data_IF_589756686119
#
_entry.id   IF_589756686119
#
_cell.length_a   1.000
_cell.length_b   1.000
_cell.length_c   1.000
_cell.angle_alpha   90.00
_cell.angle_beta   90.00
_cell.angle_gamma   90.00
#
_symmetry.space_group_name_H-M   'P 1'
#
loop_
_entity.id
_entity.type
_entity.pdbx_description
1 polymer ?
#
# COMPACT_ATOMS: atom_id res chain seq x y z
N UNK A 1 2.31 17.12 35.78
CA UNK A 1 2.36 17.17 34.58
C UNK A 1 1.48 16.04 33.81
N UNK A 2 0.42 16.45 33.68
CA UNK A 2 -0.63 15.60 32.77
C UNK A 2 -0.41 15.53 31.42
N UNK A 3 0.15 14.15 31.01
CA UNK A 3 0.66 13.71 29.71
C UNK A 3 -0.76 13.53 28.71
N UNK A 4 -0.87 14.51 28.72
CA UNK A 4 -2.61 14.42 27.75
C UNK A 4 -2.00 14.01 26.38
N UNK A 5 -2.31 12.84 26.26
CA UNK A 5 -1.66 12.28 24.56
C UNK A 5 -2.57 12.25 23.40
N UNK A 6 -2.50 13.35 22.17
CA UNK A 6 -3.45 13.42 21.53
C UNK A 6 -3.84 11.87 21.17
N UNK A 7 -5.13 11.61 20.55
CA UNK A 7 -6.03 10.63 19.93
C UNK A 7 -6.32 11.40 19.01
N UNK A 8 -6.97 10.27 18.00
CA UNK A 8 -7.73 10.44 16.95
C UNK A 8 -7.94 9.46 16.43
N UNK A 9 -9.32 9.10 15.89
CA UNK A 9 -10.29 7.59 15.64
C UNK A 9 -10.40 8.00 13.89
N UNK A 10 -10.14 6.92 13.33
CA UNK A 10 -10.05 6.60 12.11
C UNK A 10 -10.70 4.95 12.11
N UNK A 11 -11.75 4.78 10.83
CA UNK A 11 -12.14 3.64 10.60
C UNK A 11 -10.86 2.60 10.58
N UNK A 12 -10.21 2.73 9.59
CA UNK A 12 -8.94 1.99 8.47
C UNK A 12 -7.65 2.50 8.81
N UNK A 13 -6.51 2.03 9.37
CA UNK A 13 -5.42 2.41 9.72
C UNK A 13 -4.08 1.60 9.22
N UNK A 14 -3.63 2.08 7.85
CA UNK A 14 -2.67 1.01 7.11
C UNK A 14 -1.29 1.45 7.99
N UNK A 15 -0.18 0.79 8.77
CA UNK A 15 1.02 0.46 8.88
C UNK A 15 2.00 0.66 8.17
N UNK A 16 2.63 1.40 7.22
CA UNK A 16 3.56 1.35 6.11
C UNK A 16 3.18 1.82 4.87
N UNK A 17 3.87 2.92 4.27
CA UNK A 17 3.52 3.67 2.98
C UNK A 17 4.03 2.99 1.88
N UNK A 18 4.59 2.07 2.06
CA UNK A 18 5.46 0.92 0.81
C UNK A 18 3.88 0.35 -0.56
N UNK A 19 4.45 -0.16 -1.08
CA UNK A 19 3.47 -0.50 -2.48
C UNK A 19 2.06 -1.24 -1.73
N UNK A 20 2.09 -2.17 -1.21
CA UNK A 20 0.79 -2.56 -0.69
C UNK A 20 -0.09 -1.89 0.58
N UNK A 21 0.73 -1.13 0.90
CA UNK A 21 0.07 -0.20 2.41
C UNK A 21 -0.16 0.81 1.49
N UNK A 22 0.28 1.41 0.64
CA UNK A 22 -0.25 2.52 -0.64
C UNK A 22 -1.36 2.02 -0.70
N UNK A 23 -1.60 0.30 -1.72
CA UNK A 23 -2.66 0.24 -2.34
C UNK A 23 -4.13 -0.26 -1.48
N UNK A 24 -3.63 -0.88 -0.08
CA UNK A 24 -4.83 -0.86 0.27
C UNK A 24 -5.26 0.60 1.57
N UNK A 25 -4.57 1.63 1.39
CA UNK A 25 -5.35 2.86 1.83
C UNK A 25 -6.19 3.66 1.03
N UNK A 26 -5.44 3.40 -0.42
CA UNK A 26 -6.59 3.81 -1.64
C UNK A 26 -7.17 3.00 -1.46
N UNK A 27 -7.64 2.18 -1.64
CA UNK A 27 -8.95 0.87 -2.00
C UNK A 27 -10.15 0.95 -0.72
N UNK A 28 -9.04 1.55 0.52
CA UNK A 28 -10.02 1.71 1.83
C UNK A 28 -10.67 3.05 1.67
N UNK A 29 -9.42 4.07 1.25
CA UNK A 29 -10.38 5.70 1.03
C UNK A 29 -11.65 5.39 -0.02
N UNK A 30 -11.44 4.54 -1.30
CA UNK A 30 -12.09 4.29 -2.30
C UNK A 30 -13.35 3.94 -1.84
N UNK A 31 -13.41 2.95 -0.89
CA UNK A 31 -14.74 2.25 -0.14
C UNK A 31 -15.49 3.50 0.85
N UNK A 32 -14.86 4.53 1.14
CA UNK A 32 -15.72 5.69 2.29
C UNK A 32 -14.93 4.93 3.47
N UNK A 33 -13.93 4.76 3.45
CA UNK A 33 -13.74 4.55 4.93
C UNK A 33 -12.78 5.70 5.25
N UNK A 34 -12.79 6.41 6.24
CA UNK A 34 -11.68 7.16 7.25
C UNK A 34 -10.68 6.55 7.52
N UNK A 35 -9.77 6.26 6.46
CA UNK A 35 -8.56 5.86 6.48
C UNK A 35 -7.21 6.74 7.17
N UNK A 36 -6.73 6.16 7.65
CA UNK A 36 -5.37 6.86 7.93
C UNK A 36 -3.96 6.01 7.48
N UNK A 37 -3.10 6.72 6.77
CA UNK A 37 -1.85 6.08 6.57
C UNK A 37 -0.21 6.37 7.07
N UNK A 38 0.25 5.53 7.39
CA UNK A 38 0.94 6.49 9.10
C UNK A 38 2.10 5.55 8.41
N UNK A 39 3.51 5.98 8.14
CA UNK A 39 4.92 5.82 7.55
C UNK A 39 5.94 6.18 8.27
N UNK A 40 6.51 5.93 8.78
CA UNK A 40 8.15 6.56 9.08
C UNK A 40 8.88 7.32 7.66
N UNK A 41 9.02 7.14 6.43
CA UNK A 41 9.41 7.60 5.67
C UNK A 41 8.48 8.43 4.60
N UNK A 42 8.45 9.61 4.09
CA UNK A 42 7.46 9.69 2.59
C UNK A 42 7.49 8.60 1.71
N UNK A 43 6.20 8.34 1.41
CA UNK A 43 5.91 7.26 0.49
C UNK A 43 7.13 6.36 -0.71
N UNK A 44 7.66 7.27 -1.30
CA UNK A 44 8.23 7.13 -2.52
C UNK A 44 9.79 6.83 -2.04
N UNK A 45 10.12 6.60 -0.69
CA UNK A 45 11.45 6.33 0.23
C UNK A 45 11.26 4.78 0.45
N UNK A 46 9.85 4.27 0.20
CA UNK A 46 9.92 2.79 0.91
C UNK A 46 10.78 2.16 -0.10
N UNK A 47 10.86 1.00 0.83
CA UNK A 47 11.78 -0.16 0.26
C UNK A 47 11.45 -0.39 -1.44
N UNK A 48 10.41 -0.55 -1.46
CA UNK A 48 9.36 -0.52 -3.15
C UNK A 48 10.04 -0.27 -4.15
N UNK A 49 10.53 1.45 -3.87
CA UNK A 49 11.22 1.87 -5.04
C UNK A 49 12.39 1.06 -5.58
N UNK A 50 13.26 0.31 -4.85
CA UNK A 50 14.55 -0.45 -5.17
C UNK A 50 13.81 -1.49 -6.17
N UNK A 51 12.86 -2.09 -6.23
CA UNK A 51 12.33 -3.28 -7.08
C UNK A 51 13.07 -3.15 -8.96
N UNK A 52 13.23 -3.78 -9.28
CA UNK A 52 13.84 -3.27 -10.61
C UNK A 52 13.52 -4.14 -11.85
N UNK A 53 13.33 -5.37 -11.06
CA UNK A 53 12.59 -6.81 -12.33
C UNK A 53 11.41 -6.24 -13.25
N UNK A 54 10.37 -6.64 -12.26
CA UNK A 54 8.69 -6.58 -12.96
C UNK A 54 8.11 -7.39 -11.82
N UNK A 55 6.65 -6.74 -12.26
CA UNK A 55 5.41 -7.77 -12.04
C UNK A 55 5.20 -9.11 -12.54
N UNK A 56 5.20 -9.69 -12.14
CA UNK A 56 4.06 -11.14 -12.82
C UNK A 56 3.34 -11.28 -12.98
N UNK A 57 2.47 -11.42 -13.76
CA UNK A 57 0.83 -11.35 -14.30
C UNK A 57 0.86 -12.04 -15.78
N UNK A 58 0.08 -13.20 -15.55
CA UNK A 58 -0.82 -13.82 -17.08
C UNK A 58 -1.65 -12.88 -18.06
N UNK A 59 -0.66 -12.13 -18.50
CA UNK A 59 -1.71 -11.63 -19.71
C UNK A 59 -1.00 -11.94 -21.02
N UNK A 60 -0.59 -12.82 -21.72
CA UNK A 60 0.28 -13.15 -22.55
C UNK A 60 0.49 -12.76 -23.38
N UNK A 61 1.43 -12.30 -22.83
CA UNK A 61 2.17 -10.78 -23.78
C UNK A 61 3.53 -11.28 -24.39
N UNK A 62 4.45 -12.39 -23.41
CA UNK A 62 5.17 -12.58 -24.17
C UNK A 62 5.38 -14.22 -25.15
N UNK A 63 4.89 -14.83 -24.33
CA UNK A 63 4.57 -16.07 -25.13
C UNK A 63 3.47 -16.34 -25.01
N UNK A 64 3.07 -16.43 -26.57
CA UNK A 64 1.54 -16.97 -26.59
C UNK A 64 1.33 -18.15 -26.43
N UNK A 65 1.74 -19.22 -26.29
CA UNK A 65 1.58 -20.43 -25.87
C UNK A 65 2.07 -20.96 -24.51
N UNK A 66 2.09 -19.89 -23.62
CA UNK A 66 2.07 -19.99 -21.81
C UNK A 66 -0.10 -19.97 -20.99
N UNK A 67 -0.03 -21.58 -21.31
CA UNK A 67 -0.96 -21.89 -20.69
C UNK A 67 -0.47 -22.14 -18.82
N UNK A 68 -1.38 -21.49 -18.18
CA UNK A 68 -1.28 -21.56 -16.56
C UNK A 68 -1.68 -22.73 -15.98
N UNK A 69 -2.68 -23.75 -17.22
CA UNK A 69 -2.81 -24.58 -16.33
C UNK A 69 -2.22 -25.81 -16.87
#
# INVERSE_FOLDING_TARGET
MSNTLRKMTYEAIVIGGGGAGMRAALQLTEAGLKTACITKVFPTRSHTVSAQGGITCAIASHDPNDDWR
#
